data_IF_887874987534
#
_entry.id   IF_887874987534
#
_cell.length_a   1.000
_cell.length_b   1.000
_cell.length_c   1.000
_cell.angle_alpha   90.00
_cell.angle_beta   90.00
_cell.angle_gamma   90.00
#
_symmetry.space_group_name_H-M   'P 1'
#
loop_
_entity.id
_entity.type
_entity.pdbx_description
1 polymer ?
#
# COMPACT_ATOMS: atom_id res chain seq x y z
N UNK A 1 5.64 -14.96 22.76
CA UNK A 1 6.75 -15.03 21.09
C UNK A 1 6.23 -14.01 20.19
N UNK A 2 7.24 -13.07 19.77
CA UNK A 2 7.28 -12.31 18.57
C UNK A 2 7.72 -13.13 17.33
N UNK A 3 6.85 -13.61 15.81
CA UNK A 3 7.72 -13.28 14.72
C UNK A 3 8.16 -12.59 14.02
N UNK A 4 9.14 -12.00 13.51
CA UNK A 4 9.83 -11.35 12.37
C UNK A 4 8.75 -11.04 11.15
N UNK A 5 8.57 -12.08 10.73
CA UNK A 5 7.77 -12.14 9.40
C UNK A 5 6.12 -11.99 9.33
N UNK A 6 5.76 -11.45 10.60
CA UNK A 6 4.31 -11.66 10.80
C UNK A 6 3.75 -10.41 11.81
N UNK A 7 2.90 -9.62 11.46
CA UNK A 7 1.89 -8.52 12.70
C UNK A 7 1.66 -9.29 13.81
N UNK A 8 1.57 -10.25 13.78
CA UNK A 8 1.00 -11.21 15.33
C UNK A 8 1.99 -11.19 16.24
N UNK A 9 1.36 -10.25 17.52
CA UNK A 9 1.93 -10.39 18.56
C UNK A 9 1.27 -11.32 19.45
N UNK A 10 2.02 -12.01 20.61
CA UNK A 10 1.82 -13.50 21.71
C UNK A 10 1.47 -14.49 21.29
N UNK A 11 2.20 -14.93 19.78
CA UNK A 11 2.33 -16.69 19.76
C UNK A 11 3.22 -17.07 21.04
N UNK A 12 1.93 -18.40 21.37
CA UNK A 12 2.45 -18.98 22.10
C UNK A 12 3.91 -20.13 21.96
N UNK A 13 4.52 -19.97 23.01
CA UNK A 13 6.40 -20.41 23.15
C UNK A 13 5.89 -22.11 22.02
N UNK A 14 4.86 -22.67 22.42
CA UNK A 14 5.04 -23.77 22.10
C UNK A 14 4.36 -23.92 20.81
N UNK A 15 3.88 -23.30 20.13
CA UNK A 15 3.52 -23.07 18.93
C UNK A 15 4.43 -22.12 17.97
N UNK A 16 5.17 -21.71 18.70
CA UNK A 16 6.20 -20.68 17.75
C UNK A 16 6.74 -21.56 16.94
N UNK A 17 7.64 -22.48 16.87
CA UNK A 17 8.36 -23.34 15.94
C UNK A 17 7.48 -23.66 14.49
N UNK A 18 6.05 -24.37 14.95
CA UNK A 18 5.60 -24.46 13.46
C UNK A 18 5.15 -22.88 13.55
N UNK A 19 4.38 -21.76 14.21
CA UNK A 19 4.30 -20.48 13.43
C UNK A 19 5.70 -19.79 12.51
N UNK A 20 7.05 -19.82 13.01
CA UNK A 20 8.09 -19.49 12.56
C UNK A 20 8.11 -19.96 10.97
N UNK A 21 8.10 -21.19 10.92
CA UNK A 21 8.19 -22.02 9.52
C UNK A 21 7.11 -21.51 8.46
N UNK A 22 5.74 -21.95 8.96
CA UNK A 22 4.65 -21.26 8.49
C UNK A 22 5.22 -19.71 7.67
N UNK A 23 4.98 -18.83 8.77
CA UNK A 23 5.28 -17.60 8.17
C UNK A 23 6.59 -17.15 7.54
N UNK A 24 7.60 -17.29 7.84
CA UNK A 24 8.69 -17.84 6.83
C UNK A 24 8.43 -17.99 5.71
N UNK A 25 7.53 -19.17 5.30
CA UNK A 25 7.32 -19.50 4.27
C UNK A 25 5.94 -18.92 3.28
N UNK A 26 5.24 -18.14 3.86
CA UNK A 26 3.88 -17.83 3.62
C UNK A 26 3.76 -16.54 3.71
N UNK A 27 4.51 -15.79 4.28
CA UNK A 27 4.84 -13.93 4.59
C UNK A 27 5.58 -13.33 3.54
N UNK A 28 5.60 -13.02 2.09
CA UNK A 28 6.07 -11.72 1.27
C UNK A 28 5.71 -10.66 1.68
N UNK A 29 7.21 -9.52 1.55
CA UNK A 29 7.05 -8.44 1.52
C UNK A 29 6.50 -7.77 0.38
N UNK A 30 5.86 -6.78 0.18
CA UNK A 30 5.30 -6.04 -0.81
C UNK A 30 6.19 -5.18 -1.82
N UNK A 31 6.78 -5.36 -2.90
CA UNK A 31 7.91 -4.10 -3.41
C UNK A 31 7.29 -2.83 -3.44
N UNK A 32 6.19 -2.44 -3.30
CA UNK A 32 5.76 -1.16 -3.24
C UNK A 32 5.57 -0.35 -1.92
N UNK A 33 4.93 -0.84 -0.84
CA UNK A 33 4.78 -0.10 0.60
C UNK A 33 5.88 -1.09 1.13
N UNK A 34 6.55 -2.07 0.99
CA UNK A 34 7.36 -2.89 1.97
C UNK A 34 6.70 -3.61 3.28
N UNK A 35 5.09 -3.58 2.80
CA UNK A 35 4.42 -4.31 4.20
C UNK A 35 4.86 -5.64 3.75
N UNK A 36 4.17 -6.16 5.14
CA UNK A 36 4.97 -7.96 5.28
C UNK A 36 3.12 -8.36 4.76
N UNK A 37 2.83 -9.23 4.00
CA UNK A 37 1.99 -10.16 3.24
C UNK A 37 1.57 -10.82 2.90
N UNK A 38 0.27 -11.91 3.13
CA UNK A 38 0.52 -13.17 3.14
C UNK A 38 0.37 -13.28 1.72
N UNK A 39 1.43 -14.38 1.15
CA UNK A 39 1.13 -15.03 -0.20
C UNK A 39 0.13 -14.75 -1.54
N UNK A 40 -1.34 -15.97 -0.33
CA UNK A 40 -2.10 -15.70 -0.67
C UNK A 40 -2.93 -14.25 -0.51
N UNK A 41 -2.79 -13.26 -0.07
CA UNK A 41 -3.55 -12.09 0.06
C UNK A 41 -2.47 -11.10 -1.10
N UNK A 42 -1.37 -11.23 -1.26
CA UNK A 42 -0.55 -10.22 -2.09
C UNK A 42 -1.35 -9.73 -3.28
N UNK A 43 -1.78 -10.59 -4.12
CA UNK A 43 -2.38 -9.87 -5.27
C UNK A 43 -3.54 -9.57 -5.07
N UNK A 44 -4.47 -9.83 -4.04
CA UNK A 44 -5.87 -8.71 -3.62
C UNK A 44 -5.10 -7.38 -3.42
N UNK A 45 -3.94 -7.41 -2.28
CA UNK A 45 -3.05 -6.34 -1.98
C UNK A 45 -2.57 -5.12 -3.27
N UNK A 46 -1.40 -5.78 -4.28
CA UNK A 46 -1.84 -5.03 -5.17
C UNK A 46 -2.81 -4.50 -5.42
N UNK A 47 -3.98 -5.54 -6.29
CA UNK A 47 -4.98 -4.80 -7.09
C UNK A 47 -5.63 -4.27 -6.07
N UNK A 48 -5.91 -3.91 -4.81
CA UNK A 48 -6.42 -2.91 -3.99
C UNK A 48 -5.93 -1.64 -4.15
N UNK A 49 -4.78 -1.14 -3.66
CA UNK A 49 -3.79 -0.82 -3.25
C UNK A 49 -2.69 -0.14 -4.00
N UNK A 50 -1.99 -0.72 -4.83
CA UNK A 50 -1.15 -0.71 -5.62
C UNK A 50 -1.82 -0.69 -7.21
N UNK A 51 -2.72 -0.58 -7.47
CA UNK A 51 -3.48 -0.61 -8.90
C UNK A 51 -3.16 0.47 -9.34
N UNK A 52 -2.59 0.79 -10.58
CA UNK A 52 -2.79 2.01 -11.32
C UNK A 52 -4.07 2.70 -12.12
N UNK A 53 -4.69 3.44 -11.36
CA UNK A 53 -5.73 4.27 -11.69
C UNK A 53 -5.75 5.58 -12.17
N UNK A 54 -6.12 5.78 -13.24
CA UNK A 54 -6.36 7.30 -13.84
C UNK A 54 -7.34 8.24 -12.80
N UNK A 55 -7.33 9.06 -12.36
CA UNK A 55 -8.01 10.14 -11.84
C UNK A 55 -9.24 10.80 -13.23
N UNK A 56 -9.75 11.46 -13.02
CA UNK A 56 -10.36 12.43 -13.93
C UNK A 56 -9.65 13.47 -14.30
N UNK A 57 -8.45 14.06 -13.89
CA UNK A 57 -7.65 15.38 -13.81
C UNK A 57 -6.72 14.35 -14.98
N UNK A 58 -6.89 12.95 -15.57
CA UNK A 58 -5.64 12.41 -16.40
C UNK A 58 -4.36 11.63 -15.97
N UNK A 59 -4.31 12.20 -14.53
CA UNK A 59 -2.56 11.52 -13.71
C UNK A 59 -3.24 10.70 -13.29
N UNK A 60 -1.59 9.32 -13.88
CA UNK A 60 -1.82 8.03 -12.97
C UNK A 60 -1.18 8.13 -11.80
N UNK A 61 -2.07 7.22 -10.83
CA UNK A 61 -1.38 7.25 -9.35
C UNK A 61 -1.86 5.43 -9.01
N UNK A 62 -1.96 5.26 -7.65
CA UNK A 62 -1.98 3.96 -6.84
C UNK A 62 -3.30 4.09 -6.31
N UNK A 63 -3.68 3.66 -6.23
CA UNK A 63 -5.31 3.12 -5.79
C UNK A 63 -5.60 3.81 -4.34
N UNK A 64 -4.57 3.51 -3.54
CA UNK A 64 -4.48 3.88 -2.38
C UNK A 64 -4.49 5.49 -2.02
N UNK A 65 -3.63 6.26 -2.89
CA UNK A 65 -3.23 7.38 -3.18
C UNK A 65 -4.36 8.36 -4.02
N UNK A 66 -5.10 7.40 -4.94
CA UNK A 66 -6.23 8.33 -5.45
C UNK A 66 -7.33 8.21 -3.98
N UNK A 67 -7.58 7.53 -3.33
CA UNK A 67 -8.50 7.89 -2.47
C UNK A 67 -8.47 8.98 -1.68
N UNK A 68 -7.24 9.43 -0.81
CA UNK A 68 -6.66 10.87 -0.30
C UNK A 68 -6.88 11.56 -1.00
N UNK A 69 -6.01 11.60 -2.72
CA UNK A 69 -6.28 12.86 -3.47
C UNK A 69 -7.91 13.21 -4.06
N UNK A 70 -8.73 12.45 -4.35
CA UNK A 70 -10.30 12.87 -4.35
C UNK A 70 -10.59 13.71 -2.81
N UNK A 71 -10.40 13.13 -1.65
CA UNK A 71 -10.91 13.44 -0.32
C UNK A 71 -9.87 15.20 -0.44
N UNK A 72 -9.05 15.17 -0.55
CA UNK A 72 -7.99 16.67 -0.65
C UNK A 72 -8.91 17.76 -1.43
N UNK A 73 -8.96 17.18 -2.40
CA UNK A 73 -9.92 17.90 -3.73
C UNK A 73 -10.96 18.53 -3.55
N UNK A 74 -11.77 17.78 -3.11
CA UNK A 74 -13.26 17.56 -2.28
C UNK A 74 -13.11 18.71 -1.30
N UNK A 75 -12.35 18.97 -0.16
CA UNK A 75 -12.55 19.79 0.83
C UNK A 75 -11.98 21.38 0.55
N UNK A 76 -11.18 21.56 -0.63
CA UNK A 76 -11.12 23.36 -1.12
C UNK A 76 -12.20 23.19 -2.36
N UNK A 77 -13.35 23.56 -1.73
CA UNK A 77 -14.30 24.45 -2.75
C UNK A 77 -14.09 25.59 -4.18
N UNK A 78 -14.02 25.73 -4.87
CA UNK A 78 -15.00 25.32 -6.21
C UNK A 78 -14.63 24.71 -7.34
N UNK A 79 -15.25 23.68 -7.85
CA UNK A 79 -14.81 22.73 -9.23
C UNK A 79 -14.21 23.98 -10.21
N UNK A 80 -12.95 24.01 -10.18
CA UNK A 80 -12.19 24.53 -11.76
C UNK A 80 -12.40 23.26 -12.44
N UNK A 81 -12.86 22.97 -13.60
CA UNK A 81 -12.58 22.48 -14.66
C UNK A 81 -11.39 21.38 -14.97
N UNK A 82 -11.17 20.61 -14.86
CA UNK A 82 -10.56 19.22 -15.75
C UNK A 82 -8.78 19.31 -14.44
N UNK A 83 -8.67 20.83 -13.74
CA UNK A 83 -7.35 20.37 -12.81
C UNK A 83 -6.86 20.10 -11.60
N UNK A 84 -6.42 18.67 -11.00
CA UNK A 84 -6.45 18.28 -9.90
C UNK A 84 -5.00 18.93 -9.71
N UNK A 85 -4.59 20.07 -9.14
CA UNK A 85 -3.77 20.41 -9.00
C UNK A 85 -2.16 19.92 -8.67
N UNK A 86 -1.71 20.36 -9.95
CA UNK A 86 -0.21 19.97 -10.49
C UNK A 86 0.91 20.61 -9.56
N UNK A 87 1.35 19.34 -8.81
CA UNK A 87 3.00 19.15 -8.97
C UNK A 87 2.87 20.27 -7.13
N UNK A 88 2.51 19.58 -6.02
CA UNK A 88 3.38 20.14 -5.04
C UNK A 88 4.09 18.67 -4.46
N UNK A 89 5.02 19.09 -4.53
CA UNK A 89 6.24 18.10 -4.55
C UNK A 89 6.55 17.07 -3.05
N UNK A 90 5.66 15.66 -3.49
CA UNK A 90 5.86 14.29 -2.72
C UNK A 90 7.50 14.44 -3.15
N UNK A 91 8.36 15.00 -2.73
CA UNK A 91 10.14 14.27 -3.07
C UNK A 91 10.02 13.07 -1.79
N UNK A 92 9.59 11.78 -1.86
CA UNK A 92 9.76 10.62 -1.05
C UNK A 92 8.95 9.57 -2.50
N UNK A 93 10.08 8.79 -3.34
CA UNK A 93 11.48 8.96 -3.95
C UNK A 93 11.60 8.70 -5.11
N UNK A 94 12.70 9.73 -5.45
CA UNK A 94 13.52 9.45 -6.48
C UNK A 94 12.98 8.76 -7.56
N UNK A 95 12.55 8.82 -8.75
CA UNK A 95 13.34 8.54 -10.37
C UNK A 95 14.42 7.67 -10.32
N UNK A 96 14.12 6.22 -11.16
CA UNK A 96 14.61 5.67 -12.34
C UNK A 96 14.59 4.14 -12.62
N UNK A 97 14.43 3.84 -13.44
CA UNK A 97 14.87 2.51 -14.21
C UNK A 97 15.20 1.42 -13.37
#
# INVERSE_FOLDING_TARGET
MQCDFCIKKDIPAVNFIIHEIHCRRNIEICPYCSDSIPKSEMKNHIESEHVQVTCKCRMKMESSLLKDHEVETALELPPQPADCWGKKDFLWKSVQY
#
